data_IF_328954008303
#
_entry.id   IF_328954008303
#
_cell.length_a   1.000
_cell.length_b   1.000
_cell.length_c   1.000
_cell.angle_alpha   90.00
_cell.angle_beta   90.00
_cell.angle_gamma   90.00
#
_symmetry.space_group_name_H-M   'P 1'
#
loop_
_entity.id
_entity.type
_entity.pdbx_description
1 polymer ?
#
# COMPACT_ATOMS: atom_id res chain seq x y z
N UNK A 1 -12.06 5.65 -3.85
CA UNK A 1 -11.56 5.09 -1.97
C UNK A 1 -10.17 5.29 -2.10
N UNK A 2 -9.49 4.33 -2.94
CA UNK A 2 -7.97 4.22 -3.00
C UNK A 2 -7.48 5.38 -3.21
N UNK A 3 -7.95 6.27 -4.55
CA UNK A 3 -7.35 7.59 -4.78
C UNK A 3 -7.05 8.13 -3.56
N UNK A 4 -8.96 8.41 -2.80
CA UNK A 4 -8.63 9.99 -1.86
C UNK A 4 -7.60 9.14 -0.67
N UNK A 5 -6.72 8.00 -0.97
CA UNK A 5 -5.88 7.68 0.51
C UNK A 5 -4.33 8.19 -0.15
N UNK A 6 -4.04 7.77 -1.36
CA UNK A 6 -2.88 8.43 -2.00
C UNK A 6 -3.14 9.66 -2.19
N UNK A 7 -4.22 10.20 -2.80
CA UNK A 7 -4.32 12.05 -2.46
C UNK A 7 -3.77 12.40 -1.16
N UNK A 8 -3.95 11.92 0.09
CA UNK A 8 -3.84 12.09 0.93
C UNK A 8 -2.17 12.01 1.84
N UNK A 9 -1.82 11.08 1.31
CA UNK A 9 -0.31 10.86 2.18
C UNK A 9 0.32 11.30 1.05
N UNK A 10 0.22 12.11 -0.50
CA UNK A 10 0.75 12.59 -1.14
C UNK A 10 0.90 14.15 -0.78
N UNK A 11 -0.46 14.36 0.02
CA UNK A 11 -0.60 16.20 0.30
C UNK A 11 0.04 16.22 1.90
N UNK A 12 0.20 14.88 2.11
CA UNK A 12 1.19 14.82 3.46
C UNK A 12 2.58 15.42 3.55
N UNK A 13 2.95 14.78 2.56
CA UNK A 13 4.30 14.69 1.56
C UNK A 13 4.49 15.98 1.11
N UNK A 14 4.04 16.95 0.48
CA UNK A 14 3.67 18.21 -0.31
C UNK A 14 4.55 17.43 -1.74
N UNK A 15 3.64 16.15 -2.32
CA UNK A 15 4.07 15.91 -3.54
C UNK A 15 2.90 15.26 -4.31
N UNK A 16 3.05 15.11 -5.48
CA UNK A 16 1.96 14.86 -6.43
C UNK A 16 1.49 13.10 -6.35
N UNK A 17 0.16 12.79 -6.74
CA UNK A 17 -0.72 11.28 -6.78
C UNK A 17 0.61 10.44 -6.97
N UNK A 18 0.56 10.76 -8.48
CA UNK A 18 1.69 9.97 -9.31
C UNK A 18 3.10 10.04 -8.32
N UNK A 19 3.81 10.47 -8.13
CA UNK A 19 5.01 10.83 -7.81
C UNK A 19 4.89 9.89 -5.90
N UNK A 20 3.98 9.69 -5.16
CA UNK A 20 3.51 9.28 -4.21
C UNK A 20 3.56 7.44 -4.65
N UNK A 21 2.53 7.21 -5.59
CA UNK A 21 2.61 5.65 -6.57
C UNK A 21 3.93 4.94 -6.87
N UNK A 22 4.99 6.13 -7.38
CA UNK A 22 5.90 5.85 -7.89
C UNK A 22 7.20 5.35 -6.59
N UNK A 23 6.86 6.10 -5.26
CA UNK A 23 7.57 5.42 -4.49
C UNK A 23 6.95 4.49 -3.32
N UNK A 24 5.95 4.11 -3.61
CA UNK A 24 5.31 3.12 -3.21
C UNK A 24 5.55 1.82 -4.18
N UNK A 25 5.78 2.03 -5.50
CA UNK A 25 6.30 1.28 -6.03
C UNK A 25 7.75 0.86 -5.90
N UNK A 26 8.31 1.52 -5.86
CA UNK A 26 10.09 1.30 -5.71
C UNK A 26 9.85 0.76 -4.10
N UNK A 27 9.45 1.01 -3.44
CA UNK A 27 9.28 0.48 -1.86
C UNK A 27 9.13 -1.14 -2.07
N UNK A 28 8.14 -1.39 -2.85
CA UNK A 28 7.38 -2.70 -2.71
C UNK A 28 8.74 -3.61 -3.56
N UNK A 29 9.29 -3.19 -4.55
CA UNK A 29 10.15 -3.43 -5.40
C UNK A 29 11.72 -3.99 -4.52
N UNK A 30 12.10 -2.95 -3.81
CA UNK A 30 12.98 -3.28 -2.78
C UNK A 30 12.43 -4.35 -1.56
N UNK A 31 11.29 -4.18 -1.45
CA UNK A 31 11.22 -4.98 0.06
C UNK A 31 10.71 -6.54 -0.76
N UNK A 32 10.37 -6.86 -2.04
CA UNK A 32 10.49 -8.14 -2.98
C UNK A 32 11.84 -8.87 -2.81
N UNK A 33 13.09 -7.64 -3.04
CA UNK A 33 14.30 -8.12 -3.27
C UNK A 33 15.10 -8.30 -1.85
N UNK A 34 14.20 -8.18 -0.62
CA UNK A 34 14.65 -7.99 0.77
C UNK A 34 15.61 -9.50 1.08
N UNK A 35 16.76 -9.13 1.61
CA UNK A 35 17.50 -10.58 1.95
C UNK A 35 16.55 -11.28 3.35
N UNK A 36 15.66 -10.70 3.84
CA UNK A 36 14.58 -11.51 4.67
C UNK A 36 13.87 -12.00 3.99
N UNK A 37 13.97 -13.71 4.45
CA UNK A 37 12.76 -14.68 4.01
C UNK A 37 11.41 -14.48 3.99
N UNK A 38 11.22 -13.69 5.41
CA UNK A 38 10.26 -13.66 6.27
C UNK A 38 9.51 -12.30 5.91
N UNK A 39 10.17 -11.30 5.27
CA UNK A 39 9.73 -10.54 5.00
C UNK A 39 8.54 -10.51 3.44
N UNK A 40 9.77 -11.05 2.26
CA UNK A 40 9.15 -11.83 1.12
C UNK A 40 8.25 -12.53 1.07
N UNK A 41 7.95 -13.87 2.46
CA UNK A 41 6.79 -15.15 2.82
C UNK A 41 5.69 -13.83 2.50
N UNK A 42 5.77 -12.84 3.57
CA UNK A 42 4.94 -12.17 3.85
C UNK A 42 4.26 -11.03 2.67
N UNK A 43 4.99 -10.73 1.42
CA UNK A 43 4.72 -10.03 0.04
C UNK A 43 4.21 -10.75 -1.01
N UNK A 44 4.58 -12.22 -0.66
CA UNK A 44 4.08 -13.53 -1.52
C UNK A 44 2.21 -14.06 -1.17
N UNK A 45 1.66 -13.79 0.01
CA UNK A 45 0.66 -13.74 0.42
C UNK A 45 -0.33 -12.46 0.19
N UNK A 46 -0.04 -11.37 -0.44
CA UNK A 46 -0.48 -10.74 -1.13
C UNK A 46 -1.39 -11.08 -2.29
N UNK A 47 -2.65 -11.44 -2.94
CA UNK A 47 -2.78 -11.62 -4.49
C UNK A 47 -2.48 -10.34 -5.81
N UNK A 48 -2.26 -10.90 -6.31
CA UNK A 48 -1.59 -9.45 -7.52
C UNK A 48 -2.17 -10.61 -8.95
N UNK A 49 -2.61 -9.94 -9.68
CA UNK A 49 -3.35 -9.97 -11.07
C UNK A 49 -2.04 -10.14 -12.00
N UNK A 50 -0.78 -9.50 -11.89
CA UNK A 50 0.09 -9.25 -13.01
C UNK A 50 1.70 -10.02 -12.38
N UNK A 51 2.55 -9.54 -13.45
CA UNK A 51 3.97 -9.99 -13.08
C UNK A 51 4.39 -9.51 -11.67
N UNK A 52 4.23 -7.90 -11.30
CA UNK A 52 4.55 -7.04 -10.08
C UNK A 52 3.17 -6.49 -9.34
N UNK A 53 3.28 -6.45 -7.90
CA UNK A 53 2.71 -6.27 -7.37
C UNK A 53 2.47 -4.35 -7.54
N UNK A 54 1.31 -3.84 -7.85
CA UNK A 54 0.82 -2.74 -8.11
C UNK A 54 0.30 -1.55 -6.56
N UNK A 55 1.27 -0.52 -6.58
CA UNK A 55 0.32 0.42 -5.48
C UNK A 55 -0.91 0.18 -4.91
N UNK A 56 -1.26 0.39 -5.76
CA UNK A 56 -3.27 -0.12 -6.23
C UNK A 56 -3.46 -1.47 -5.74
N UNK A 57 -3.57 -2.49 -5.71
CA UNK A 57 -3.17 -3.85 -5.09
C UNK A 57 -2.80 -3.96 -3.91
N UNK A 58 -1.33 -2.94 -3.73
CA UNK A 58 -0.86 -3.80 -2.43
C UNK A 58 -1.78 -2.64 -1.08
N UNK A 59 -2.39 -1.94 -1.59
CA UNK A 59 -3.22 -0.23 -0.82
C UNK A 59 -4.66 -1.54 -0.26
N UNK A 60 -5.08 -2.13 -1.28
CA UNK A 60 -6.27 -2.49 -1.34
C UNK A 60 -6.69 -3.95 -0.55
N UNK A 61 -4.98 -4.53 -0.41
CA UNK A 61 -4.77 -5.30 0.45
C UNK A 61 -5.06 -5.11 2.03
N UNK A 62 -3.78 -3.98 2.23
CA UNK A 62 -3.50 -3.58 3.84
C UNK A 62 -5.25 -3.15 3.80
N UNK A 63 -5.98 -1.98 3.69
CA UNK A 63 -6.87 -1.82 3.50
C UNK A 63 -8.01 -3.14 4.06
N UNK A 64 -8.13 -3.71 3.15
CA UNK A 64 -8.70 -4.98 3.39
C UNK A 64 -8.76 -5.99 4.84
N UNK A 65 -7.51 -6.61 5.29
CA UNK A 65 -6.50 -6.51 5.97
C UNK A 65 -6.70 -6.06 7.67
N UNK A 66 -6.56 -4.55 7.43
CA UNK A 66 -6.79 -3.54 8.72
C UNK A 66 -8.33 -3.65 8.79
N UNK A 67 -9.32 -3.74 7.80
CA UNK A 67 -10.74 -4.09 7.98
C UNK A 67 -11.01 -5.63 8.85
N UNK A 68 -10.85 -6.27 8.04
CA UNK A 68 -10.36 -7.81 8.37
C UNK A 68 -9.92 -8.10 10.17
N UNK A 69 -8.78 -7.74 10.28
CA UNK A 69 -8.13 -7.42 11.69
C UNK A 69 -9.19 -6.29 12.59
N UNK A 70 -10.00 -5.92 12.37
CA UNK A 70 -11.07 -4.91 13.27
C UNK A 70 -10.52 -3.44 13.46
N UNK A 71 -9.59 -3.37 12.76
CA UNK A 71 -8.19 -2.00 13.07
C UNK A 71 -8.88 -0.80 12.05
N UNK A 72 -10.33 -0.96 11.40
CA UNK A 72 -10.85 0.31 10.96
C UNK A 72 -10.46 1.49 11.21
N UNK A 73 -10.05 1.74 13.03
CA UNK A 73 -10.02 2.75 13.07
C UNK A 73 -8.52 3.35 12.94
N UNK A 74 -7.55 2.56 12.41
CA UNK A 74 -6.28 2.94 11.83
C UNK A 74 -6.77 3.69 10.56
N UNK A 75 -8.16 3.48 9.55
CA UNK A 75 -8.47 4.39 8.50
C UNK A 75 -8.73 5.28 8.38
N UNK A 76 -9.38 5.67 9.96
CA UNK A 76 -10.08 7.07 9.56
C UNK A 76 -9.43 8.38 9.33
N UNK A 77 -8.05 8.57 9.91
CA UNK A 77 -7.08 9.07 9.75
C UNK A 77 -6.86 9.41 8.55
N UNK A 78 -7.71 8.74 7.03
CA UNK A 78 -7.48 8.56 6.20
C UNK A 78 -8.62 8.96 5.08
N UNK A 79 -9.92 8.30 5.54
CA UNK A 79 -10.78 8.17 4.93
C UNK A 79 -11.67 9.08 5.41
N UNK A 80 -11.41 9.76 6.39
CA UNK A 80 -12.46 11.15 6.87
C UNK A 80 -11.77 12.44 6.73
N UNK A 81 -12.94 12.90 5.99
CA UNK A 81 -12.17 14.25 5.53
C UNK A 81 -12.86 15.40 6.27
#
# INVERSE_FOLDING_TARGET
>A
MQEHIFERMAREKDISVEKMRAIISDRIEKDWNDENPVKREQWRKIPYAGEVLTPDEWLNYVVKKIKDDGQEGLLRKYLIW
#
